data_IF_517950520392
#
_entry.id   IF_517950520392
#
_cell.length_a   1.000
_cell.length_b   1.000
_cell.length_c   1.000
_cell.angle_alpha   90.00
_cell.angle_beta   90.00
_cell.angle_gamma   90.00
#
_symmetry.space_group_name_H-M   'P 1'
#
loop_
_entity.id
_entity.type
_entity.pdbx_description
1 polymer ?
#
# COMPACT_ATOMS: atom_id res chain seq x y z
N UNK A 1 -2.41 7.14 0.04
CA UNK A 1 -3.06 6.88 -1.07
C UNK A 1 -2.41 5.95 -1.95
N UNK A 2 -3.47 4.99 -2.47
CA UNK A 2 -2.86 4.24 -2.97
C UNK A 2 -3.34 3.98 -4.34
N UNK A 3 -2.41 3.69 -5.58
CA UNK A 3 -2.67 3.33 -6.68
C UNK A 3 -2.37 2.10 -7.21
N UNK A 4 -3.42 1.20 -7.96
CA UNK A 4 -3.32 0.35 -8.19
C UNK A 4 -2.88 -0.18 -9.67
N UNK A 5 -1.85 -0.33 -10.50
CA UNK A 5 -1.50 -0.88 -11.73
C UNK A 5 -0.10 -1.97 -11.69
N UNK A 6 -0.53 -2.53 -12.68
CA UNK A 6 0.83 -3.58 -13.17
C UNK A 6 1.87 -3.06 -13.62
N UNK A 7 3.08 -3.74 -13.51
CA UNK A 7 4.63 -3.64 -13.96
C UNK A 7 4.71 -3.78 -15.18
N UNK A 8 5.95 -2.88 -15.79
CA UNK A 8 7.32 -2.95 -17.68
C UNK A 8 7.47 -1.93 -16.70
N UNK A 9 8.94 -2.12 -17.24
CA UNK A 9 10.32 -1.61 -16.89
C UNK A 9 11.15 -0.74 -17.72
N UNK A 10 11.97 0.28 -17.06
CA UNK A 10 12.95 1.19 -16.86
C UNK A 10 13.52 1.68 -18.47
N UNK A 11 14.28 2.78 -18.22
CA UNK A 11 15.60 3.07 -18.89
C UNK A 11 16.02 3.92 -18.42
N UNK A 12 17.18 3.49 -17.87
CA UNK A 12 18.49 4.87 -17.05
C UNK A 12 18.31 6.19 -17.84
N UNK A 13 18.84 6.96 -16.49
CA UNK A 13 19.89 8.13 -16.79
C UNK A 13 20.32 8.37 -16.10
N UNK A 14 21.76 8.78 -15.23
CA UNK A 14 22.32 9.80 -14.18
C UNK A 14 23.03 10.95 -14.48
N UNK A 15 22.78 11.47 -13.17
CA UNK A 15 23.68 12.37 -13.55
C UNK A 15 24.14 13.15 -12.25
N UNK A 16 25.36 13.42 -11.80
CA UNK A 16 26.24 13.52 -10.48
C UNK A 16 25.98 15.32 -10.47
N UNK A 17 25.43 15.60 -8.93
CA UNK A 17 26.70 16.95 -8.69
C UNK A 17 26.36 17.63 -7.23
N UNK A 18 26.85 17.81 -6.23
CA UNK A 18 26.56 18.49 -4.94
C UNK A 18 27.55 19.00 -4.45
N UNK A 19 27.86 19.90 -3.75
CA UNK A 19 26.55 20.99 -3.21
C UNK A 19 26.63 22.73 -3.54
N UNK A 20 25.73 23.15 -3.50
CA UNK A 20 26.02 24.74 -3.81
C UNK A 20 25.20 25.48 -2.24
N UNK A 21 25.61 25.78 -1.46
CA UNK A 21 24.60 26.43 -0.07
C UNK A 21 24.67 27.68 -0.38
N UNK A 22 23.16 27.95 -0.57
CA UNK A 22 22.89 29.50 -1.37
C UNK A 22 21.62 29.44 -0.61
N UNK A 23 21.28 30.26 0.58
CA UNK A 23 20.04 31.23 0.40
C UNK A 23 18.37 30.54 0.54
N UNK A 24 17.67 30.08 1.26
CA UNK A 24 16.67 30.27 1.21
C UNK A 24 15.62 31.14 1.08
N UNK A 25 14.88 31.32 -0.16
CA UNK A 25 13.82 31.62 -0.54
C UNK A 25 12.26 31.77 0.19
N UNK A 26 11.63 32.46 1.26
CA UNK A 26 10.49 32.10 1.80
C UNK A 26 9.19 32.30 0.66
N UNK A 27 8.42 30.45 0.18
CA UNK A 27 8.02 30.62 -0.46
C UNK A 27 7.04 29.01 -0.25
N UNK A 28 5.90 28.94 0.16
CA UNK A 28 4.77 28.29 0.73
C UNK A 28 5.05 27.27 -0.19
N UNK A 29 6.18 25.90 -0.24
CA UNK A 29 6.64 24.85 -1.72
C UNK A 29 5.32 24.16 -1.90
N UNK A 30 4.12 24.31 -2.75
CA UNK A 30 2.91 23.72 -2.63
C UNK A 30 3.04 22.02 -2.61
N UNK A 31 3.21 21.37 -1.52
CA UNK A 31 3.40 19.99 -1.37
C UNK A 31 2.45 19.64 -2.56
N UNK A 32 2.98 18.83 -3.13
CA UNK A 32 1.87 18.05 -4.09
C UNK A 32 2.24 16.43 -3.55
N UNK A 33 0.70 15.68 -3.11
CA UNK A 33 0.63 13.99 -2.57
C UNK A 33 1.42 13.59 -3.70
N UNK A 34 1.27 13.78 -4.75
CA UNK A 34 1.47 12.37 -6.10
C UNK A 34 2.89 12.25 -5.87
N UNK A 35 4.16 12.49 -5.52
CA UNK A 35 5.48 12.05 -5.12
C UNK A 35 5.34 10.98 -3.69
N UNK A 36 4.54 11.52 -3.49
CA UNK A 36 4.24 10.06 -2.07
C UNK A 36 3.04 8.73 -2.08
N UNK A 37 2.69 9.15 -3.83
CA UNK A 37 2.07 8.01 -3.68
C UNK A 37 2.74 6.52 -4.47
N UNK A 38 2.32 5.46 -3.67
CA UNK A 38 2.75 4.46 -3.90
C UNK A 38 2.10 2.98 -4.56
N UNK A 39 2.39 2.63 -5.23
CA UNK A 39 1.94 1.27 -6.10
C UNK A 39 1.85 -0.11 -5.26
N UNK A 40 0.93 -0.47 -4.77
CA UNK A 40 0.62 -1.71 -3.89
C UNK A 40 -0.24 -2.41 -4.94
N UNK A 41 0.13 -3.98 -4.46
CA UNK A 41 -0.85 -5.31 -4.67
C UNK A 41 -2.15 -4.66 -3.77
N UNK A 42 -3.23 -5.80 -5.06
CA UNK A 42 -4.48 -5.86 -4.34
C UNK A 42 -5.24 -7.22 -4.33
N UNK A 43 -6.15 -7.27 -3.57
CA UNK A 43 -6.49 -8.80 -3.88
C UNK A 43 -8.33 -8.24 -3.46
N UNK A 44 -9.23 -9.56 -3.62
CA UNK A 44 -10.17 -9.17 -3.30
C UNK A 44 -10.86 -10.10 -1.96
N UNK A 45 -12.06 -9.79 -1.58
CA UNK A 45 -12.72 -9.81 -0.05
C UNK A 45 -12.76 -11.19 0.40
N UNK A 46 -13.01 -11.75 -0.98
CA UNK A 46 -13.13 -13.70 -1.21
C UNK A 46 -11.91 -13.79 -1.08
N UNK A 47 -10.71 -13.46 -1.55
CA UNK A 47 -9.81 -14.55 -1.67
C UNK A 47 -9.50 -15.09 -0.59
N UNK A 48 -8.66 -16.15 -0.15
CA UNK A 48 -7.91 -16.61 1.09
C UNK A 48 -6.98 -15.93 1.66
N UNK A 49 -6.43 -16.07 3.05
CA UNK A 49 -6.19 -15.43 3.68
C UNK A 49 -4.81 -16.19 3.42
N UNK A 50 -4.34 -17.48 3.29
CA UNK A 50 -3.46 -18.39 2.91
C UNK A 50 -3.01 -17.48 1.37
N UNK A 51 -3.44 -17.07 0.44
CA UNK A 51 -3.30 -16.34 -1.02
C UNK A 51 -2.62 -15.09 -0.37
N UNK A 52 -3.21 -14.64 0.52
CA UNK A 52 -2.96 -13.04 1.20
C UNK A 52 -1.59 -12.90 1.06
N UNK A 53 -1.09 -14.62 2.29
CA UNK A 53 -0.01 -14.54 2.77
C UNK A 53 1.57 -14.62 1.72
N UNK A 54 1.13 -15.47 0.71
CA UNK A 54 1.95 -15.58 -0.73
C UNK A 54 2.08 -14.05 -1.29
N UNK A 55 1.13 -13.31 -1.40
CA UNK A 55 1.47 -12.30 -2.03
C UNK A 55 1.97 -11.48 -1.13
N UNK A 56 2.30 -11.57 0.43
CA UNK A 56 3.40 -10.41 1.22
C UNK A 56 4.55 -11.14 0.76
N UNK A 57 4.64 -12.62 0.97
CA UNK A 57 6.03 -12.73 0.49
C UNK A 57 6.42 -12.74 -0.98
N UNK A 58 5.58 -12.37 -1.73
CA UNK A 58 5.77 -12.10 -3.65
C UNK A 58 6.12 -10.97 -3.33
N UNK A 59 5.84 -9.79 -2.76
CA UNK A 59 5.83 -8.54 -2.29
C UNK A 59 6.25 -7.68 -0.89
N UNK A 60 7.71 -8.21 -0.59
CA UNK A 60 8.85 -8.07 0.52
C UNK A 60 8.67 -6.12 0.78
N UNK A 61 8.57 -5.39 -0.35
CA UNK A 61 8.40 -4.34 -0.25
C UNK A 61 7.15 -3.62 0.29
N UNK A 62 6.06 -4.16 0.32
CA UNK A 62 4.79 -3.82 0.55
C UNK A 62 4.16 -3.59 1.67
N UNK A 63 4.24 -2.56 2.43
CA UNK A 63 3.66 -2.50 3.74
C UNK A 63 1.74 -3.20 3.76
N UNK A 64 1.34 -3.33 2.89
CA UNK A 64 0.49 -3.85 2.82
C UNK A 64 -0.48 -3.89 1.45
N UNK A 65 -1.55 -4.68 1.93
CA UNK A 65 -2.60 -5.28 0.70
C UNK A 65 -4.05 -4.61 0.49
N UNK A 66 -4.61 -3.95 -0.82
CA UNK A 66 -5.94 -3.34 -0.68
C UNK A 66 -6.33 -4.50 -1.22
N UNK A 67 -7.54 -4.36 -0.01
CA UNK A 67 -9.07 -5.28 -0.44
C UNK A 67 -9.97 -4.26 -1.31
N UNK A 68 -10.07 -5.19 -2.91
CA UNK A 68 -10.93 -4.18 -3.87
C UNK A 68 -12.09 -5.52 -4.44
N UNK A 69 -13.12 -4.59 -4.75
CA UNK A 69 -14.67 -5.60 -5.25
C UNK A 69 -13.88 -5.68 -6.39
N UNK A 70 -14.71 -6.45 -7.00
CA UNK A 70 -14.42 -6.70 -8.56
C UNK A 70 -14.82 -5.74 -9.69
N UNK A 71 -14.79 -4.75 -9.40
CA UNK A 71 -15.05 -3.13 -9.94
C UNK A 71 -13.78 -2.46 -9.27
N UNK A 72 -12.59 -2.82 -8.84
CA UNK A 72 -11.70 -2.28 -8.66
C UNK A 72 -11.72 -1.09 -7.40
N UNK A 73 -13.28 -1.03 -6.94
CA UNK A 73 -13.01 0.04 -5.84
C UNK A 73 -12.67 -0.52 -4.49
N UNK A 74 -12.01 0.57 -4.12
CA UNK A 74 -11.44 -0.13 -2.54
C UNK A 74 -12.42 -0.08 -1.66
N UNK A 75 -12.14 -1.74 -0.76
CA UNK A 75 -13.31 -1.94 0.19
C UNK A 75 -12.16 -2.05 1.60
N UNK A 76 -11.13 -2.28 1.84
CA UNK A 76 -10.63 -2.24 3.32
C UNK A 76 -8.95 -2.52 2.98
N UNK A 77 -8.33 -2.34 4.04
CA UNK A 77 -6.63 -2.44 3.44
C UNK A 77 -6.47 -3.76 4.48
N UNK A 78 -5.58 -4.33 3.88
CA UNK A 78 -4.65 -5.63 4.96
C UNK A 78 -3.30 -4.98 5.43
N UNK A 79 -2.75 -4.52 6.13
CA UNK A 79 -1.32 -4.43 6.56
C UNK A 79 -0.74 -5.71 7.01
N UNK A 80 0.62 -5.81 6.89
CA UNK A 80 1.49 -6.93 6.52
C UNK A 80 1.98 -7.40 8.21
N UNK A 81 1.86 -6.09 9.18
CA UNK A 81 2.27 -6.74 10.44
C UNK A 81 0.99 -6.85 10.86
N UNK A 82 -0.42 -6.24 10.75
CA UNK A 82 -1.59 -6.99 11.64
C UNK A 82 -2.14 -8.27 11.03
N UNK A 83 -1.72 -8.15 10.26
CA UNK A 83 -1.82 -9.81 9.37
C UNK A 83 -0.83 -10.96 9.78
N UNK A 84 0.10 -10.87 9.75
CA UNK A 84 0.92 -11.62 11.03
C UNK A 84 0.82 -11.68 11.97
N UNK A 85 0.48 -10.60 12.72
CA UNK A 85 0.14 -10.90 14.17
C UNK A 85 -1.18 -11.43 14.32
N UNK A 86 -1.90 -11.76 13.17
CA UNK A 86 -3.01 -12.25 13.69
C UNK A 86 -2.85 -14.11 13.02
N UNK A 87 -2.20 -13.70 12.11
CA UNK A 87 -1.63 -15.29 12.05
C UNK A 87 -1.09 -16.59 12.42
N UNK A 88 -0.02 -15.93 13.23
CA UNK A 88 0.74 -15.90 14.31
C UNK A 88 0.71 -16.59 15.65
N UNK A 89 -1.21 -16.14 15.60
CA UNK A 89 -1.25 -16.58 17.37
C UNK A 89 -1.53 -18.55 16.89
N UNK A 90 -1.77 -19.14 18.74
CA UNK A 90 -1.40 -19.82 18.68
C UNK A 90 -2.94 -20.46 17.99
N UNK A 91 -2.91 -21.66 16.77
CA UNK A 91 -3.77 -22.12 15.70
C UNK A 91 -4.25 -21.16 14.94
N UNK A 92 -3.72 -19.78 14.63
CA UNK A 92 -3.93 -18.55 14.02
C UNK A 92 -3.84 -18.90 12.17
N UNK A 93 -2.89 -20.32 11.68
CA UNK A 93 -2.43 -20.67 10.17
C UNK A 93 -4.11 -21.67 10.04
N UNK A 94 -4.77 -22.22 11.24
CA UNK A 94 -5.66 -23.32 11.00
C UNK A 94 -7.13 -22.56 11.01
N UNK A 95 -6.83 -21.32 11.95
CA UNK A 95 -7.99 -20.43 12.10
C UNK A 95 -8.40 -19.32 10.75
N UNK A 96 -7.04 -19.36 10.34
CA UNK A 96 -7.35 -17.95 9.16
C UNK A 96 -6.85 -18.19 7.71
N UNK A 97 -6.52 -19.18 7.63
CA UNK A 97 -5.87 -19.70 5.95
C UNK A 97 -6.78 -19.99 5.12
N UNK A 98 -7.98 -20.39 5.62
CA UNK A 98 -9.07 -20.72 4.64
C UNK A 98 -10.38 -19.83 4.95
N UNK A 99 -10.21 -19.09 5.24
CA UNK A 99 -11.08 -17.61 5.68
C UNK A 99 -10.81 -16.84 4.64
N UNK A 100 -11.82 -15.74 3.99
CA UNK A 100 -11.95 -14.68 3.57
C UNK A 100 -10.89 -13.49 3.77
N UNK A 101 -9.96 -13.01 3.08
CA UNK A 101 -9.58 -11.36 3.16
C UNK A 101 -10.07 -10.71 3.98
N UNK A 102 -11.39 -10.32 3.73
CA UNK A 102 -12.04 -9.13 4.53
C UNK A 102 -12.11 -10.08 6.25
N UNK A 103 -11.73 -11.20 6.40
CA UNK A 103 -12.06 -11.35 7.90
C UNK A 103 -10.54 -10.57 8.61
N UNK A 104 -10.03 -10.13 8.04
CA UNK A 104 -8.31 -9.74 8.50
C UNK A 104 -8.70 -8.56 8.54
N UNK A 105 -8.84 -7.47 7.44
CA UNK A 105 -8.98 -6.48 7.00
C UNK A 105 -9.57 -4.91 7.62
N UNK A 106 -8.17 -4.33 7.96
CA UNK A 106 -9.22 -2.85 8.01
C UNK A 106 -10.24 -2.21 7.23
N UNK A 107 -11.73 -2.59 7.52
CA UNK A 107 -12.83 -2.34 6.48
C UNK A 107 -13.51 -0.64 6.65
N UNK A 108 -12.11 0.15 7.01
CA UNK A 108 -12.64 1.55 7.09
C UNK A 108 -11.19 2.35 7.15
N UNK A 109 -10.52 2.39 5.86
CA UNK A 109 -9.36 2.75 5.40
C UNK A 109 -9.89 4.27 5.50
N UNK A 110 -8.55 5.18 5.65
CA UNK A 110 -8.54 6.42 5.08
C UNK A 110 -8.50 6.57 3.30
N UNK A 111 -9.85 6.90 2.91
CA UNK A 111 -9.70 7.05 1.65
C UNK A 111 -9.69 8.96 1.47
N UNK A 112 -8.63 9.16 0.45
CA UNK A 112 -8.12 11.11 0.08
C UNK A 112 -7.91 11.26 -0.97
N UNK A 113 -8.99 11.96 -1.82
CA UNK A 113 -8.44 12.56 -3.06
C UNK A 113 -7.16 13.42 -3.41
N UNK A 114 -6.22 12.84 -4.68
CA UNK A 114 -5.18 12.92 -4.71
C UNK A 114 -4.93 14.60 -4.30
N UNK A 115 -5.93 15.31 -4.77
CA UNK A 115 -5.88 16.81 -5.16
C UNK A 115 -6.06 17.29 -3.87
N UNK A 116 -6.49 17.09 -3.02
CA UNK A 116 -6.60 17.65 -1.63
C UNK A 116 -5.42 17.74 -1.33
N UNK A 117 -4.89 18.96 -0.83
CA UNK A 117 -3.58 19.41 -0.51
C UNK A 117 -3.57 18.76 1.18
N UNK A 118 -2.12 18.66 1.49
CA UNK A 118 -1.48 18.40 2.62
C UNK A 118 -2.47 19.34 3.46
N UNK A 119 -2.35 19.13 4.64
CA UNK A 119 -3.16 19.63 5.70
C UNK A 119 -1.73 20.53 6.31
N UNK A 120 -1.93 21.74 6.32
CA UNK A 120 -0.45 22.53 6.01
C UNK A 120 -0.42 23.04 7.75
#
# INVERSE_FOLDING_TARGET
MIVLERERENLREQKSTAPVRTSMPEGKKKVSLEQFIRKVPFTTPNQLCGDVQKMFSQHEDSECIVVCSDGMQPKGLLMRNRFYMNISKRYGVELFYEKPASTLMDASPLIVDIHVPPAS
#
